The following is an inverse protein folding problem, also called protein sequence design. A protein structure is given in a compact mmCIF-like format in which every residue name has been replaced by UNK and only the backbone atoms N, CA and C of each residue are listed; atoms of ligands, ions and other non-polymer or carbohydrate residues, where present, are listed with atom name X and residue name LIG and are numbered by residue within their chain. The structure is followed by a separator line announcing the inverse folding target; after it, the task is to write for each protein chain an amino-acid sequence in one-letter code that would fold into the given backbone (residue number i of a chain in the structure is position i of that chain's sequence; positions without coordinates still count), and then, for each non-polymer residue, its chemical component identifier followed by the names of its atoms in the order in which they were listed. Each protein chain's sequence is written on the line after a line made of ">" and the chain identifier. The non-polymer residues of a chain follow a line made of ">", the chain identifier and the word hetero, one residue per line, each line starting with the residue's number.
data_IF_171279465051
#
_entry.id   IF_171279465051
#
_cell.length_a   1.000
_cell.length_b   1.000
_cell.length_c   1.000
_cell.angle_alpha   90.00
_cell.angle_beta   90.00
_cell.angle_gamma   90.00
#
_symmetry.space_group_name_H-M   'P 1'
#
loop_
_entity.id
_entity.type
_entity.pdbx_description
1 polymer ?
#
# COMPACT_ATOMS: atom_id res chain seq x y z
N UNK A 1 11.50 45.49 18.52
CA UNK A 1 10.12 45.28 18.00
C UNK A 1 10.00 46.15 16.24
N UNK A 2 9.52 45.79 15.24
CA UNK A 2 8.00 44.38 16.01
C UNK A 2 8.28 43.30 15.58
N UNK A 3 7.47 42.52 16.64
CA UNK A 3 6.45 41.74 17.19
C UNK A 3 6.06 41.73 15.64
N UNK A 4 5.82 40.60 14.91
CA UNK A 4 4.71 39.87 13.90
C UNK A 4 4.20 39.30 15.03
N UNK A 5 3.12 38.74 15.92
CA UNK A 5 2.04 37.94 16.48
C UNK A 5 1.56 37.20 15.16
N UNK A 6 1.61 36.56 14.64
CA UNK A 6 0.80 35.78 13.88
C UNK A 6 0.40 34.65 14.42
N UNK A 7 -0.28 34.61 14.69
CA UNK A 7 -1.55 33.55 15.79
C UNK A 7 -1.37 32.18 15.68
N UNK A 8 -0.99 31.77 16.53
CA UNK A 8 -1.79 30.49 17.18
C UNK A 8 -3.09 30.15 16.77
N UNK A 9 -3.32 29.63 15.84
CA UNK A 9 -4.73 28.53 15.48
C UNK A 9 -4.54 27.36 15.49
N UNK A 10 -4.45 25.95 15.95
CA UNK A 10 -4.36 24.60 15.70
C UNK A 10 -4.27 24.43 14.50
N UNK A 11 -3.21 24.00 13.94
CA UNK A 11 -2.85 23.74 12.23
C UNK A 11 -4.13 22.90 11.78
N UNK A 12 -4.67 22.20 12.77
CA UNK A 12 -6.08 21.37 12.64
C UNK A 12 -7.03 22.15 12.28
N UNK A 13 -7.62 23.12 13.23
CA UNK A 13 -8.61 23.30 12.87
C UNK A 13 -8.47 24.82 11.49
N UNK A 14 -7.38 25.01 11.34
CA UNK A 14 -6.90 26.19 9.94
C UNK A 14 -6.82 24.92 8.92
N UNK A 15 -6.54 23.76 9.02
CA UNK A 15 -6.80 22.98 7.79
C UNK A 15 -8.58 22.49 7.36
N UNK A 16 -8.97 22.44 8.78
CA UNK A 16 -10.74 22.62 8.53
C UNK A 16 -11.38 23.89 8.10
N UNK A 17 -10.91 24.90 9.02
CA UNK A 17 -11.02 26.20 8.60
C UNK A 17 -11.33 26.31 6.57
N UNK A 18 -10.02 26.49 5.85
CA UNK A 18 -9.87 26.40 4.91
C UNK A 18 -10.70 25.71 3.70
N UNK A 19 -10.87 23.99 4.12
CA UNK A 19 -11.52 23.61 3.70
C UNK A 19 -12.93 23.41 3.67
N UNK A 20 -13.52 24.28 4.95
CA UNK A 20 -14.99 24.83 4.56
C UNK A 20 -15.13 25.70 3.82
N UNK A 21 -13.94 26.98 3.38
CA UNK A 21 -14.22 27.94 2.49
C UNK A 21 -14.39 27.72 1.03
N UNK A 22 -14.14 26.31 0.79
CA UNK A 22 -14.18 25.86 -0.63
C UNK A 22 -15.00 25.64 -1.45
N UNK A 23 -15.39 26.30 -2.35
CA UNK A 23 -16.57 26.10 -3.34
C UNK A 23 -17.08 24.71 -3.69
N UNK A 24 -17.98 24.29 -3.93
CA UNK A 24 -18.24 23.20 -4.20
C UNK A 24 -18.13 22.51 -5.06
N UNK A 25 -17.41 23.23 -6.51
CA UNK A 25 -16.69 22.89 -7.57
C UNK A 25 -15.57 22.17 -7.53
N UNK A 26 -14.45 23.43 -6.34
CA UNK A 26 -13.14 23.12 -6.10
C UNK A 26 -13.13 21.57 -5.25
N UNK A 27 -14.27 21.51 -4.05
CA UNK A 27 -14.32 20.19 -3.54
C UNK A 27 -14.55 19.09 -4.21
N UNK A 28 -15.37 19.34 -5.36
CA UNK A 28 -15.60 18.36 -6.34
C UNK A 28 -14.48 17.65 -6.82
N UNK A 29 -13.57 18.52 -7.56
CA UNK A 29 -12.63 18.49 -8.06
C UNK A 29 -10.97 18.19 -7.38
N UNK A 30 -11.23 18.67 -6.41
CA UNK A 30 -10.36 17.59 -5.05
C UNK A 30 -10.28 16.15 -5.10
N UNK A 31 -11.58 16.04 -4.34
CA UNK A 31 -12.39 14.65 -4.50
C UNK A 31 -12.06 13.25 -5.61
N UNK A 32 -12.28 14.10 -6.60
CA UNK A 32 -12.26 13.45 -8.28
C UNK A 32 -10.12 13.25 -8.55
N UNK A 33 -9.77 14.10 -8.11
CA UNK A 33 -8.60 13.57 -8.13
C UNK A 33 -7.64 12.68 -7.13
N UNK A 34 -8.54 12.99 -5.69
CA UNK A 34 -8.39 12.07 -4.72
C UNK A 34 -8.55 10.84 -5.28
N UNK A 35 -9.80 10.36 -5.82
CA UNK A 35 -10.15 9.00 -6.66
C UNK A 35 -9.26 8.36 -7.70
N UNK A 36 -8.81 9.44 -8.47
CA UNK A 36 -7.90 8.73 -9.80
C UNK A 36 -6.49 8.80 -8.80
N UNK A 37 -6.25 9.23 -7.86
CA UNK A 37 -4.11 9.27 -8.11
C UNK A 37 -4.67 8.32 -6.76
N UNK A 38 -4.36 9.33 -5.16
CA UNK A 38 -4.29 8.40 -4.20
C UNK A 38 -5.18 7.28 -3.58
N UNK A 39 -6.34 7.38 -4.16
CA UNK A 39 -6.98 6.33 -3.78
C UNK A 39 -6.66 4.68 -4.73
N UNK A 40 -6.43 4.87 -5.85
CA UNK A 40 -5.82 4.27 -7.03
C UNK A 40 -4.60 3.52 -6.38
N UNK A 41 -3.42 4.60 -5.73
CA UNK A 41 -2.36 3.17 -5.25
C UNK A 41 -2.96 3.03 -3.50
N UNK A 42 -3.69 3.78 -3.08
CA UNK A 42 -3.91 3.17 -1.54
C UNK A 42 -5.69 3.06 -1.32
N UNK A 43 -5.79 2.06 -1.95
CA UNK A 43 -7.38 1.54 -1.66
C UNK A 43 -8.19 1.61 -1.17
N UNK A 44 -8.22 2.74 0.12
CA UNK A 44 -8.74 2.72 1.01
C UNK A 44 -10.76 2.98 0.94
N UNK A 45 -10.79 3.55 -0.11
CA UNK A 45 -12.27 3.49 -0.63
C UNK A 45 -12.82 2.98 -1.67
N UNK A 46 -14.22 1.95 -2.09
CA UNK A 46 -14.73 1.44 -3.04
C UNK A 46 -14.59 2.51 -4.20
N UNK A 47 -14.37 2.00 -5.83
CA UNK A 47 -13.88 2.58 -6.76
C UNK A 47 -15.27 3.08 -6.92
N UNK A 48 -15.09 4.45 -7.41
CA UNK A 48 -16.41 5.76 -8.06
C UNK A 48 -17.35 5.52 -6.42
N UNK A 49 -17.45 5.23 -5.73
CA UNK A 49 -18.11 5.55 -4.68
C UNK A 49 -17.99 6.91 -3.57
N UNK A 50 -16.42 7.26 -3.30
CA UNK A 50 -16.10 8.08 -2.86
C UNK A 50 -16.71 9.64 -3.12
N UNK A 51 -16.65 9.95 -4.17
CA UNK A 51 -17.41 11.15 -5.06
C UNK A 51 -18.95 11.11 -4.04
N UNK A 52 -19.58 10.05 -4.46
CA UNK A 52 -21.06 10.25 -3.91
C UNK A 52 -20.93 10.39 -2.37
N UNK A 53 -20.28 9.70 -2.15
CA UNK A 53 -20.02 9.74 -0.23
C UNK A 53 -19.55 10.97 0.35
N UNK A 54 -18.50 12.08 -0.37
CA UNK A 54 -18.63 13.31 -0.08
C UNK A 54 -19.50 14.03 -0.25
N UNK A 55 -20.39 13.62 -1.23
CA UNK A 55 -21.33 14.54 -1.97
C UNK A 55 -22.61 14.61 -1.33
N UNK A 56 -22.91 13.21 -0.44
CA UNK A 56 -24.40 12.60 0.21
C UNK A 56 -23.41 13.28 1.63
N UNK A 57 -22.47 13.56 2.30
CA UNK A 57 -21.96 13.47 3.43
C UNK A 57 -21.74 12.90 4.47
N UNK A 58 -21.47 11.47 3.69
CA UNK A 58 -21.63 10.18 4.80
C UNK A 58 -19.85 10.02 5.07
N UNK A 59 -19.09 10.63 4.01
CA UNK A 59 -17.80 11.54 4.69
C UNK A 59 -17.94 12.45 5.49
N UNK A 60 -17.73 12.44 6.97
CA UNK A 60 -17.65 14.05 7.76
C UNK A 60 -16.63 13.71 8.55
N UNK A 61 -16.34 14.69 9.15
CA UNK A 61 -15.28 15.05 10.64
C UNK A 61 -13.93 15.39 9.59
N UNK A 62 -13.31 15.50 10.39
CA UNK A 62 -11.81 15.17 9.62
C UNK A 62 -11.13 14.91 8.40
N UNK A 63 -12.45 13.72 8.58
CA UNK A 63 -11.98 12.70 6.73
C UNK A 63 -11.68 14.06 5.50
N UNK A 64 -13.01 14.67 5.30
CA UNK A 64 -13.08 15.46 3.57
C UNK A 64 -11.87 16.50 3.87
N UNK A 65 -11.16 17.24 4.98
CA UNK A 65 -10.60 18.17 4.78
C UNK A 65 -8.91 17.53 4.40
N UNK A 66 -8.76 16.51 5.26
CA UNK A 66 -7.45 15.73 4.87
C UNK A 66 -7.42 15.01 2.98
N UNK A 67 -8.89 14.69 2.90
CA UNK A 67 -8.06 14.55 1.53
C UNK A 67 -8.18 14.93 0.17
N UNK A 68 -9.08 16.51 1.16
CA UNK A 68 -8.26 17.61 0.29
C UNK A 68 -7.14 18.14 0.12
N UNK A 69 -6.35 18.20 1.15
CA UNK A 69 -5.40 18.38 1.50
C UNK A 69 -4.08 18.11 0.44
N UNK A 70 -4.37 16.01 1.03
CA UNK A 70 -3.47 15.60 0.36
C UNK A 70 -3.73 16.05 -1.32
N UNK A 71 -4.68 15.80 -2.11
CA UNK A 71 -5.23 16.23 -3.15
C UNK A 71 -4.59 17.51 -3.96
N UNK A 72 -4.66 18.41 -3.11
CA UNK A 72 -4.29 19.92 -3.18
C UNK A 72 -2.67 20.14 -3.09
N UNK A 73 -1.60 18.96 -2.03
CA UNK A 73 -0.64 19.02 -2.62
C UNK A 73 0.24 18.06 -3.27
N UNK A 74 -0.85 18.02 -4.14
CA UNK A 74 0.12 17.03 -5.16
C UNK A 74 0.16 17.96 -6.75
N UNK A 75 -0.46 19.14 -6.47
CA UNK A 75 -0.78 20.05 -7.89
C UNK A 75 0.06 21.08 -6.82
N UNK A 76 0.69 22.01 -7.97
CA UNK A 76 1.59 23.10 -7.49
C UNK A 76 0.27 24.46 -7.92
N UNK A 77 -0.64 24.29 -7.39
CA UNK A 77 -1.97 25.10 -7.04
C UNK A 77 -2.06 26.23 -6.00
N UNK A 78 -2.28 27.15 -5.94
CA UNK A 78 -2.61 27.79 -4.83
C UNK A 78 -3.85 27.77 -4.21
N UNK A 79 -5.10 26.48 -4.50
CA UNK A 79 -6.16 26.62 -3.70
C UNK A 79 -6.42 26.45 -2.25
N UNK A 80 -5.34 26.66 -1.57
CA UNK A 80 -5.07 26.92 -0.02
C UNK A 80 -4.57 27.84 -0.51
N UNK A 81 -4.65 28.97 -0.86
CA UNK A 81 -3.96 30.47 -0.81
C UNK A 81 -3.53 31.39 0.54
N UNK A 82 -3.66 30.57 1.42
CA UNK A 82 -2.97 30.95 2.53
C UNK A 82 -1.92 30.24 3.11
N UNK A 83 -0.65 31.30 3.67
CA UNK A 83 0.36 30.88 4.15
C UNK A 83 -0.02 29.64 4.98
N UNK A 84 -0.77 28.72 5.00
CA UNK A 84 -0.75 27.49 5.23
C UNK A 84 -0.23 25.76 5.14
N UNK A 85 0.70 25.88 5.82
CA UNK A 85 2.02 24.67 5.78
C UNK A 85 0.85 23.41 6.17
N UNK A 86 0.52 23.34 5.03
CA UNK A 86 -0.27 22.22 4.53
C UNK A 86 0.07 20.61 5.35
N UNK A 87 1.68 20.64 5.28
CA UNK A 87 2.59 19.36 5.49
C UNK A 87 2.49 19.33 7.41
N UNK A 88 2.90 20.76 7.63
CA UNK A 88 2.70 21.10 9.08
C UNK A 88 1.47 20.51 9.70
N UNK A 89 0.49 20.78 9.09
CA UNK A 89 -1.13 20.84 9.01
C UNK A 89 -1.65 19.28 9.50
N UNK A 90 -0.78 18.55 8.48
CA UNK A 90 -1.11 17.20 8.18
C UNK A 90 -0.14 16.22 9.02
N UNK A 91 0.93 16.70 10.02
CA UNK A 91 1.99 15.97 10.44
C UNK A 91 1.27 16.14 11.97
N UNK A 92 0.57 17.22 12.63
CA UNK A 92 0.55 17.76 13.68
C UNK A 92 -1.10 17.08 13.93
N UNK A 93 -2.07 16.68 12.59
CA UNK A 93 -3.10 15.67 12.92
C UNK A 93 -2.79 14.30 12.88
N UNK A 94 -1.53 13.73 12.32
CA UNK A 94 -0.91 12.69 13.01
C UNK A 94 -0.70 12.73 13.96
N UNK A 95 -0.09 13.60 14.36
CA UNK A 95 0.34 13.46 16.09
C UNK A 95 -0.89 13.21 17.05
N UNK A 96 -1.83 14.42 16.95
CA UNK A 96 -3.10 14.40 17.36
C UNK A 96 -4.14 13.13 17.37
N UNK A 97 -3.97 12.35 16.25
CA UNK A 97 -5.09 11.41 15.79
C UNK A 97 -4.65 10.15 16.61
N UNK A 98 -5.52 10.19 17.99
CA UNK A 98 -5.89 8.53 18.45
C UNK A 98 -6.63 7.92 17.96
N UNK A 99 -6.42 6.44 17.58
CA UNK A 99 -7.35 5.54 17.59
C UNK A 99 -7.81 4.95 18.39
N UNK A 100 -8.47 6.15 18.79
CA UNK A 100 -9.29 5.90 20.19
C UNK A 100 -10.77 5.26 20.14
N UNK A 101 -10.99 4.37 19.02
CA UNK A 101 -12.39 3.69 18.60
C UNK A 101 -12.28 2.45 19.84
N UNK A 102 -13.57 2.41 20.60
CA UNK A 102 -13.41 1.40 21.43
C UNK A 102 -13.86 0.00 20.46
N UNK A 103 -14.90 0.66 19.50
CA UNK A 103 -15.49 -0.73 18.55
C UNK A 103 -16.37 0.11 17.31
N UNK A 104 -16.11 -1.10 16.30
CA UNK A 104 -16.59 -1.19 15.02
C UNK A 104 -17.83 -0.58 14.66
N UNK A 105 -18.62 -0.74 15.55
CA UNK A 105 -19.80 -0.29 15.41
C UNK A 105 -20.31 1.03 15.71
N UNK A 106 -19.55 1.95 16.59
CA UNK A 106 -19.64 3.52 16.73
C UNK A 106 -19.91 4.30 15.62
N UNK A 107 -20.99 5.06 15.69
CA UNK A 107 -21.02 5.77 14.37
C UNK A 107 -19.87 7.02 14.30
N UNK A 108 -19.29 6.91 13.13
CA UNK A 108 -18.25 7.63 12.48
C UNK A 108 -16.50 6.61 12.78
N UNK A 109 -17.20 5.51 13.13
CA UNK A 109 -15.94 4.59 13.52
C UNK A 109 -15.03 4.34 12.14
N UNK A 110 -15.61 4.14 11.20
CA UNK A 110 -14.92 4.13 9.62
C UNK A 110 -14.53 5.51 8.91
N UNK A 111 -14.85 6.27 9.06
CA UNK A 111 -14.38 7.51 9.13
C UNK A 111 -12.86 7.89 9.92
N UNK A 112 -12.97 7.57 11.06
CA UNK A 112 -11.55 7.48 12.01
C UNK A 112 -10.69 6.92 11.53
N UNK A 113 -10.91 5.36 11.67
CA UNK A 113 -10.13 4.71 11.20
C UNK A 113 -9.42 4.99 9.12
N UNK A 114 -10.63 5.45 8.59
CA UNK A 114 -9.76 5.98 7.35
C UNK A 114 -9.31 7.00 7.48
N UNK A 115 -9.21 7.77 8.55
CA UNK A 115 -8.62 8.98 8.54
C UNK A 115 -6.88 8.64 9.20
N UNK A 116 -6.96 7.58 10.13
CA UNK A 116 -5.85 7.42 10.84
C UNK A 116 -4.84 6.00 9.65
N UNK A 117 -5.55 5.59 8.93
CA UNK A 117 -4.73 5.10 7.70
C UNK A 117 -4.19 5.92 6.56
N UNK A 118 -5.05 7.03 6.45
CA UNK A 118 -4.68 8.24 5.91
C UNK A 118 -3.13 8.89 5.84
N UNK A 119 -3.17 9.02 7.31
CA UNK A 119 -1.98 9.93 7.90
C UNK A 119 -0.87 9.22 8.14
N UNK A 120 -1.62 7.75 8.60
CA UNK A 120 -0.15 6.78 8.63
C UNK A 120 0.36 6.85 7.22
N UNK A 121 -0.40 6.39 6.38
CA UNK A 121 0.34 6.29 4.63
C UNK A 121 1.20 7.94 4.60
N UNK A 122 0.59 8.95 4.88
CA UNK A 122 1.15 9.96 3.90
C UNK A 122 2.56 10.19 5.17
N UNK A 123 2.23 10.11 6.11
CA UNK A 123 3.60 10.29 7.23
C UNK A 123 4.66 9.23 6.99
N UNK A 124 4.22 8.14 7.00
CA UNK A 124 5.32 7.30 6.51
C UNK A 124 6.03 7.20 4.57
N UNK A 125 4.60 7.96 3.76
CA UNK A 125 5.40 8.30 2.82
C UNK A 125 6.61 9.65 2.49
N UNK A 126 6.10 10.35 3.28
CA UNK A 126 7.24 12.07 3.41
C UNK A 126 8.43 11.34 4.55
N UNK A 127 8.55 10.99 5.30
CA UNK A 127 9.49 10.00 5.74
C UNK A 127 9.65 9.07 6.84
N UNK A 128 9.85 7.99 5.99
CA UNK A 128 9.82 6.06 6.34
C UNK A 128 10.88 6.07 7.73
N UNK A 129 10.33 5.66 7.98
CA UNK A 129 11.22 5.54 9.29
C UNK A 129 10.63 4.78 10.44
N UNK A 130 11.55 4.91 11.66
CA UNK A 130 11.29 4.00 13.24
C UNK A 130 9.93 4.68 14.12
N UNK A 131 9.64 6.22 14.01
CA UNK A 131 8.64 6.89 14.25
C UNK A 131 6.90 6.70 13.64
N UNK A 132 7.21 6.07 12.00
CA UNK A 132 5.69 6.08 11.36
C UNK A 132 5.86 4.74 11.57
N UNK A 133 6.99 3.63 11.68
CA UNK A 133 6.94 1.73 11.83
C UNK A 133 5.82 1.84 13.06
N UNK A 134 6.49 3.14 14.25
CA UNK A 134 5.50 2.87 15.37
C UNK A 134 4.04 3.16 15.35
N UNK A 135 3.73 3.74 14.61
CA UNK A 135 2.13 4.36 14.43
C UNK A 135 1.64 3.66 13.33
N UNK A 136 2.20 2.80 12.37
CA UNK A 136 1.75 1.39 11.89
C UNK A 136 1.45 0.48 12.47
N UNK A 137 2.51 0.53 13.62
CA UNK A 137 2.26 -1.05 14.81
C UNK A 137 0.84 -0.78 15.28
N UNK A 138 0.93 0.33 16.35
CA UNK A 138 -0.24 0.63 17.11
C UNK A 138 -1.73 0.47 16.06
N UNK A 139 -1.83 0.77 14.97
CA UNK A 139 -2.93 1.06 14.07
C UNK A 139 -2.84 -0.75 13.92
N UNK A 140 -2.35 -1.60 13.59
CA UNK A 140 -2.22 -2.92 13.73
C UNK A 140 -3.18 -3.65 14.39
N UNK A 141 -2.14 -3.45 16.02
CA UNK A 141 -2.56 -3.86 17.01
C UNK A 141 -4.11 -3.40 17.22
N UNK A 142 -4.66 -1.69 17.20
CA UNK A 142 -5.90 -1.82 17.04
C UNK A 142 -6.81 -2.72 15.95
N UNK A 143 -6.45 -2.70 14.97
CA UNK A 143 -6.89 -3.05 13.78
C UNK A 143 -7.84 -4.86 14.28
N UNK A 144 -6.44 -5.50 14.79
CA UNK A 144 -6.54 -6.67 15.79
C UNK A 144 -7.32 -6.90 17.04
N UNK A 145 -7.34 -6.24 17.85
CA UNK A 145 -8.25 -5.79 18.73
C UNK A 145 -10.01 -5.89 18.07
N UNK A 146 -10.23 -4.67 17.49
CA UNK A 146 -11.09 -4.37 16.64
C UNK A 146 -11.65 -5.44 15.60
N UNK A 147 -10.85 -6.73 15.81
CA UNK A 147 -11.15 -7.75 14.82
C UNK A 147 -11.46 -8.00 13.54
N UNK A 148 -10.57 -6.45 12.52
CA UNK A 148 -10.62 -6.49 11.61
C UNK A 148 -10.62 -7.48 10.65
N UNK A 149 -9.24 -8.27 10.89
CA UNK A 149 -8.66 -9.56 10.37
C UNK A 149 -9.87 -10.30 10.08
N UNK A 150 -11.26 -10.38 11.15
CA UNK A 150 -11.91 -11.81 10.80
C UNK A 150 -13.61 -11.09 10.72
N UNK A 151 -13.49 -10.23 10.12
CA UNK A 151 -14.99 -9.54 9.44
C UNK A 151 -16.25 -10.58 8.65
N UNK A 152 -15.09 -11.56 8.48
CA UNK A 152 -16.06 -12.81 7.28
C UNK A 152 -15.90 -14.06 8.17
N UNK A 153 -15.52 -14.27 9.29
CA UNK A 153 -15.81 -15.17 10.50
C UNK A 153 -17.13 -15.15 10.67
N UNK A 154 -17.76 -16.66 10.30
CA UNK A 154 -18.66 -16.62 11.03
C UNK A 154 -18.81 -17.24 12.40
N UNK A 155 -17.88 -17.56 13.41
CA UNK A 155 -17.83 -18.02 14.57
C UNK A 155 -17.22 -16.30 15.04
N UNK A 156 -16.89 -15.36 14.80
CA UNK A 156 -16.99 -14.37 15.50
C UNK A 156 -17.23 -12.84 15.11
N UNK A 157 -18.18 -12.71 14.14
CA UNK A 157 -18.87 -11.95 13.52
C UNK A 157 -19.81 -10.95 14.58
N UNK A 158 -20.47 -11.95 15.60
CA UNK A 158 -21.19 -11.31 16.21
C UNK A 158 -20.12 -10.56 17.76
N UNK A 159 -19.30 -11.54 17.70
CA UNK A 159 -18.37 -10.57 19.14
C UNK A 159 -17.94 -9.53 18.67
N UNK A 160 -17.51 -8.81 17.27
CA UNK A 160 -17.29 -8.03 17.12
C UNK A 160 -18.16 -7.00 16.21
N UNK A 161 -19.62 -7.72 16.37
CA UNK A 161 -20.90 -6.68 16.13
C UNK A 161 -20.47 -6.50 14.15
N UNK A 162 -19.92 -7.56 13.58
CA UNK A 162 -20.22 -7.47 11.83
C UNK A 162 -21.60 -8.14 11.29
N UNK A 163 -22.15 -8.80 12.16
CA UNK A 163 -23.49 -9.43 12.09
C UNK A 163 -24.73 -8.66 11.80
N UNK A 164 -24.32 -7.28 12.37
CA UNK A 164 -25.38 -5.98 12.54
C UNK A 164 -25.13 -4.90 11.19
N UNK A 165 -23.94 -5.73 10.17
CA UNK A 165 -23.28 -4.67 9.26
C UNK A 165 -24.35 -5.01 8.11
N UNK A 166 -24.62 -3.99 7.16
CA UNK A 166 -24.31 -4.61 5.72
C UNK A 166 -23.75 -5.03 4.93
N UNK A 167 -23.99 -5.50 3.97
CA UNK A 167 -22.68 -6.19 3.43
C UNK A 167 -21.72 -4.97 2.23
N UNK A 168 -22.17 -3.85 2.34
CA UNK A 168 -21.75 -2.70 1.52
C UNK A 168 -21.11 -2.22 2.25
N UNK A 169 -21.54 -1.70 4.04
CA UNK A 169 -20.52 -1.32 5.16
C UNK A 169 -19.16 -2.69 4.93
N UNK A 170 -19.85 -3.84 5.15
CA UNK A 170 -18.41 -4.64 5.50
C UNK A 170 -17.74 -4.79 4.22
N UNK A 171 -17.84 -4.25 3.18
CA UNK A 171 -17.25 -3.96 1.99
C UNK A 171 -16.11 -3.07 2.03
N UNK A 172 -16.40 -1.72 2.72
CA UNK A 172 -16.01 -0.41 3.18
C UNK A 172 -14.67 -0.88 4.25
N UNK A 173 -15.24 -1.69 5.36
CA UNK A 173 -14.27 -2.10 6.11
C UNK A 173 -13.53 -3.30 6.03
N UNK A 174 -13.26 -4.32 4.78
CA UNK A 174 -12.71 -5.01 4.05
C UNK A 174 -11.38 -3.76 3.31
N UNK A 175 -11.76 -2.59 2.75
CA UNK A 175 -10.74 -2.04 2.09
C UNK A 175 -10.03 -1.37 3.39
N UNK A 176 -10.53 -1.16 4.35
CA UNK A 176 -9.57 -0.51 5.61
C UNK A 176 -8.75 -1.58 5.90
N UNK A 177 -8.97 -2.74 6.35
CA UNK A 177 -8.11 -3.83 6.88
C UNK A 177 -7.17 -4.32 5.72
N UNK A 178 -7.35 -4.45 4.28
CA UNK A 178 -6.06 -4.82 3.33
C UNK A 178 -4.94 -3.44 3.53
N UNK A 179 -5.64 -2.08 3.60
CA UNK A 179 -5.02 -0.74 3.51
C UNK A 179 -4.05 -1.01 4.92
N UNK A 180 -4.32 -1.76 5.99
CA UNK A 180 -3.86 -1.56 6.84
C UNK A 180 -2.65 -2.49 7.01
N UNK A 181 -3.39 -4.00 6.03
CA UNK A 181 -2.45 -4.90 5.90
C UNK A 181 -1.11 -4.57 4.96
N UNK A 182 -1.36 -3.50 3.93
CA UNK A 182 -0.34 -3.12 3.71
C UNK A 182 0.38 -1.85 3.58
N UNK A 183 0.26 -1.48 4.45
CA UNK A 183 0.74 -0.28 5.37
C UNK A 183 1.75 -1.05 6.02
N UNK A 184 1.49 -2.61 7.41
CA UNK A 184 2.49 -3.14 7.89
C UNK A 184 3.41 -3.67 7.15
N UNK A 185 3.06 -4.31 5.99
CA UNK A 185 3.87 -5.08 5.08
C UNK A 185 4.87 -3.79 4.54
N UNK A 186 4.95 -2.84 4.32
CA UNK A 186 5.50 -1.67 3.84
C UNK A 186 6.53 -0.79 5.23
N UNK A 187 6.39 -0.88 6.00
CA UNK A 187 6.50 -0.93 7.59
C UNK A 187 7.78 -1.83 7.73
N UNK A 188 7.23 -2.92 7.58
CA UNK A 188 8.63 -4.42 8.04
C UNK A 188 9.54 -4.64 6.64
N UNK A 189 9.62 -4.28 5.45
CA UNK A 189 10.08 -4.03 4.32
C UNK A 189 11.02 -2.75 4.58
N UNK A 190 10.87 -1.31 4.97
CA UNK A 190 11.46 -0.34 5.21
C UNK A 190 12.51 -0.57 6.29
N UNK A 191 11.74 -0.84 7.38
CA UNK A 191 12.74 -1.34 8.45
C UNK A 191 13.94 -2.37 9.25
N UNK A 192 13.32 -3.31 7.86
CA UNK A 192 13.44 -4.86 8.44
C UNK A 192 13.19 -5.68 9.64
N UNK A 193 12.23 -4.61 9.76
CA UNK A 193 11.36 -5.00 11.68
C UNK A 193 10.42 -7.01 11.28
N UNK A 194 10.28 -7.50 11.99
CA UNK A 194 9.02 -8.74 12.10
C UNK A 194 7.97 -8.05 11.38
N UNK A 195 7.22 -8.54 10.57
CA UNK A 195 5.58 -8.29 10.57
C UNK A 195 4.70 -8.68 11.71
N UNK A 196 3.75 -7.70 11.96
CA UNK A 196 3.27 -7.78 13.00
C UNK A 196 1.80 -8.92 12.99
N UNK A 197 0.97 -8.62 11.66
CA UNK A 197 0.05 -9.70 11.06
C UNK A 197 0.70 -10.92 10.74
N UNK A 198 -0.08 -11.89 11.44
CA UNK A 198 -0.31 -13.35 11.35
C UNK A 198 -1.27 -13.52 10.56
N UNK A 199 -0.92 -13.82 8.99
CA UNK A 199 -1.50 -14.09 7.86
C UNK A 199 -2.75 -15.59 7.77
N UNK A 200 -2.23 -16.78 9.06
CA UNK A 200 -3.34 -17.31 9.07
C UNK A 200 -3.95 -17.15 9.97
N UNK A 201 -4.06 -15.78 10.80
CA UNK A 201 -5.39 -15.51 11.47
C UNK A 201 -6.54 -14.92 10.73
N UNK A 202 -6.07 -14.76 9.50
CA UNK A 202 -7.15 -13.48 8.25
C UNK A 202 -8.29 -14.68 7.87
N UNK A 203 -9.62 -13.89 8.45
CA UNK A 203 -10.57 -14.49 8.01
C UNK A 203 -11.82 -13.28 7.27
N UNK A 204 -11.03 -12.12 6.47
CA UNK A 204 -11.14 -11.52 5.94
C UNK A 204 -11.33 -11.53 4.36
N UNK A 205 -12.43 -11.40 3.79
CA UNK A 205 -12.15 -11.35 2.31
C UNK A 205 -11.77 -10.39 1.83
N UNK A 206 -10.89 -10.95 0.27
CA UNK A 206 -10.47 -10.22 -0.72
C UNK A 206 -11.16 -9.06 -1.06
N UNK A 207 -11.06 -7.75 -1.68
CA UNK A 207 -12.21 -6.81 -1.49
C UNK A 207 -12.20 -7.28 -3.43
N UNK A 208 -13.60 -6.86 -3.50
CA UNK A 208 -13.81 -7.37 -4.99
C UNK A 208 -14.63 -5.98 -5.90
N UNK A 209 -13.65 -5.31 -6.78
CA UNK A 209 -14.29 -4.07 -7.56
C UNK A 209 -15.06 -5.23 -8.70
N UNK A 210 -16.41 -5.54 -8.49
CA UNK A 210 -17.61 -5.79 -9.46
C UNK A 210 -18.02 -4.55 -9.65
N UNK A 211 -18.09 -4.58 -11.16
CA UNK A 211 -19.20 -3.15 -11.49
C UNK A 211 -20.69 -3.76 -11.12
N UNK A 212 -21.32 -2.76 -10.51
CA UNK A 212 -22.96 -3.42 -10.05
C UNK A 212 -23.60 -3.32 -10.52
N UNK A 213 -23.51 -3.71 -11.87
CA UNK A 213 -24.06 -3.22 -13.51
C UNK A 213 -25.22 -4.98 -13.65
N UNK A 214 -24.66 -6.29 -13.28
CA UNK A 214 -25.72 -6.81 -12.92
C UNK A 214 -26.53 -7.08 -11.61
N UNK A 215 -27.90 -6.24 -12.27
CA UNK A 215 -29.42 -6.14 -11.58
C UNK A 215 -29.88 -7.47 -11.55
N UNK A 216 -29.88 -8.29 -12.65
CA UNK A 216 -30.35 -9.94 -12.69
C UNK A 216 -29.92 -10.68 -12.88
N UNK A 217 -28.95 -10.79 -11.88
CA UNK A 217 -28.07 -12.00 -11.16
C UNK A 217 -27.69 -11.41 -9.64
N UNK A 218 -29.30 -11.90 -8.47
CA UNK A 218 -29.04 -12.20 -7.20
C UNK A 218 -28.26 -13.32 -6.95
N UNK A 219 -26.95 -13.57 -7.19
CA UNK A 219 -26.15 -14.57 -6.92
C UNK A 219 -24.91 -13.85 -6.02
N UNK A 220 -25.05 -14.38 -4.88
CA UNK A 220 -23.90 -13.65 -3.35
C UNK A 220 -22.35 -13.31 -4.36
N UNK A 221 -21.94 -12.17 -4.67
CA UNK A 221 -20.31 -12.59 -5.57
C UNK A 221 -19.99 -13.71 -4.16
N UNK A 222 -19.05 -14.45 -4.66
CA UNK A 222 -18.28 -15.15 -4.10
C UNK A 222 -16.97 -14.62 -3.16
N UNK A 223 -16.75 -14.86 -1.88
CA UNK A 223 -16.10 -14.23 -1.70
C UNK A 223 -14.60 -14.87 -1.45
N UNK A 224 -13.15 -14.31 -1.72
CA UNK A 224 -12.44 -15.03 -2.16
C UNK A 224 -11.81 -14.87 -0.69
N UNK A 225 -10.80 -15.85 -0.36
CA UNK A 225 -10.27 -15.59 0.95
C UNK A 225 -8.99 -16.05 0.84
N UNK A 226 -8.23 -15.80 1.83
CA UNK A 226 -6.68 -16.37 1.91
C UNK A 226 -6.78 -17.70 2.03
N UNK A 227 -5.84 -18.43 1.38
CA UNK A 227 -5.83 -20.04 1.39
C UNK A 227 -4.94 -20.44 2.79
N UNK A 228 -5.17 -20.94 3.39
CA UNK A 228 -4.16 -22.08 4.88
C UNK A 228 -3.04 -22.07 4.80
N UNK A 229 -2.63 -22.56 2.98
CA UNK A 229 -1.18 -23.21 2.72
C UNK A 229 -0.61 -21.91 2.06
N UNK A 230 0.36 -21.23 1.99
CA UNK A 230 0.87 -20.83 1.01
C UNK A 230 1.36 -21.11 -0.63
N UNK A 231 1.37 -22.64 -0.73
CA UNK A 231 1.35 -23.37 -1.41
C UNK A 231 0.29 -23.17 -2.71
N UNK A 232 -0.53 -23.04 -2.16
CA UNK A 232 -2.15 -22.81 -2.46
C UNK A 232 -2.21 -21.38 -2.86
N UNK A 233 -1.71 -20.64 -2.89
CA UNK A 233 -1.61 -18.88 -3.35
C UNK A 233 -1.98 -19.13 -4.73
N UNK A 234 -1.63 -19.63 -6.08
CA UNK A 234 -1.43 -19.60 -7.25
C UNK A 234 -2.96 -20.24 -7.33
N UNK A 235 -3.47 -21.34 -6.34
CA UNK A 235 -4.93 -21.09 -6.93
C UNK A 235 -6.02 -19.90 -6.82
N UNK A 236 -5.74 -19.31 -5.86
CA UNK A 236 -6.33 -17.83 -5.52
C UNK A 236 -6.79 -17.14 -6.68
N UNK A 237 -4.84 -16.95 -7.12
CA UNK A 237 -3.84 -16.12 -8.16
C UNK A 237 -5.33 -16.27 -9.45
N UNK A 238 -5.10 -17.94 -9.46
CA UNK A 238 -6.49 -18.42 -10.76
C UNK A 238 -7.87 -17.88 -10.61
N UNK A 239 -8.22 -18.29 -8.95
CA UNK A 239 -9.66 -18.31 -9.18
C UNK A 239 -9.76 -15.93 -9.02
N UNK A 240 -8.94 -15.35 -8.80
CA UNK A 240 -8.74 -13.80 -8.85
C UNK A 240 -8.95 -13.66 -10.29
N UNK A 241 -7.88 -14.41 -10.79
CA UNK A 241 -8.09 -14.13 -12.59
C UNK A 241 -9.22 -14.54 -13.29
N UNK A 242 -10.49 -15.44 -12.50
CA UNK A 242 -11.40 -15.91 -13.15
C UNK A 242 -13.31 -15.03 -13.09
N UNK A 243 -12.65 -14.54 -11.94
CA UNK A 243 -13.87 -13.68 -11.28
C UNK A 243 -14.37 -12.42 -11.83
N UNK A 244 -13.64 -12.13 -13.24
CA UNK A 244 -13.76 -10.65 -14.18
C UNK A 244 -13.53 -9.59 -13.48
N UNK A 245 -13.63 -8.60 -13.72
CA UNK A 245 -13.59 -7.11 -13.25
C UNK A 245 -12.09 -6.14 -12.87
N UNK A 246 -11.87 -5.43 -12.19
CA UNK A 246 -10.85 -4.83 -12.04
C UNK A 246 -9.94 -5.89 -10.75
N UNK A 247 -8.99 -6.66 -10.78
CA UNK A 247 -8.84 -7.41 -9.92
C UNK A 247 -7.28 -7.07 -9.35
N UNK A 248 -6.55 -5.99 -9.86
CA UNK A 248 -5.21 -6.17 -10.11
C UNK A 248 -4.51 -5.49 -8.64
N UNK A 249 -5.17 -4.73 -8.12
CA UNK A 249 -4.78 -4.68 -6.68
C UNK A 249 -5.10 -6.44 -5.55
N UNK A 250 -6.09 -7.01 -5.78
CA UNK A 250 -5.98 -8.51 -5.25
C UNK A 250 -5.35 -9.03 -6.08
N UNK A 251 -4.70 -9.24 -7.08
CA UNK A 251 -3.39 -9.90 -7.28
C UNK A 251 -1.84 -9.36 -6.90
N UNK A 252 -2.14 -8.10 -6.90
CA UNK A 252 -1.21 -7.44 -5.89
C UNK A 252 -0.79 -7.73 -4.77
N UNK A 253 -1.75 -8.23 -3.52
CA UNK A 253 -1.91 -8.26 -2.64
C UNK A 253 -1.35 -9.75 -2.83
N UNK A 254 -1.88 -10.67 -2.92
CA UNK A 254 -1.25 -12.18 -3.27
C UNK A 254 0.07 -12.04 -3.08
N UNK A 255 1.04 -11.56 -4.06
CA UNK A 255 2.36 -11.08 -4.29
C UNK A 255 2.75 -10.65 -3.25
N UNK A 256 2.41 -9.72 -2.33
CA UNK A 256 2.86 -8.65 -1.38
C UNK A 256 2.60 -9.91 0.20
N UNK A 257 2.16 -10.79 0.33
CA UNK A 257 1.83 -12.07 1.25
C UNK A 257 3.11 -13.43 0.83
N UNK A 258 3.66 -13.63 -0.64
CA UNK A 258 4.36 -13.91 -0.88
C UNK A 258 6.16 -13.04 -0.32
N UNK A 259 6.47 -11.86 -0.93
CA UNK A 259 7.03 -11.03 -0.91
C UNK A 259 7.38 -11.13 0.83
N UNK A 260 6.16 -11.01 1.95
CA UNK A 260 6.26 -10.98 3.31
C UNK A 260 7.29 -12.40 3.52
N UNK A 261 7.02 -13.34 3.33
CA UNK A 261 7.31 -14.72 3.58
C UNK A 261 8.79 -14.82 3.48
N UNK A 262 9.08 -13.90 2.16
CA UNK A 262 10.54 -13.92 1.80
C UNK A 262 11.37 -13.16 2.55
N UNK A 263 10.93 -11.54 2.94
CA UNK A 263 11.47 -10.88 3.91
C UNK A 263 12.09 -11.71 4.92
N UNK A 264 10.53 -11.96 5.35
CA UNK A 264 10.74 -12.65 6.86
C UNK A 264 11.61 -13.76 7.03
N UNK A 265 11.48 -15.04 5.50
CA UNK A 265 12.73 -15.97 5.72
C UNK A 265 14.34 -15.37 5.22
N UNK A 266 14.35 -14.54 4.89
CA UNK A 266 15.56 -13.93 4.73
C UNK A 266 16.14 -13.25 5.73
N UNK A 267 15.20 -12.51 6.33
CA UNK A 267 16.14 -11.69 7.66
C UNK A 267 16.18 -13.05 8.80
N UNK A 268 15.49 -13.77 9.02
CA UNK A 268 15.63 -15.05 9.59
C UNK A 268 16.77 -16.21 9.13
N UNK A 269 17.00 -16.14 7.95
CA UNK A 269 18.45 -16.79 7.38
C UNK A 269 19.88 -15.43 7.87
N UNK A 270 19.28 -14.51 7.96
CA UNK A 270 20.99 -13.42 8.28
C UNK A 270 21.17 -13.72 9.55
N UNK A 271 19.68 -13.26 10.75
CA UNK A 271 20.35 -13.12 12.09
C UNK A 271 20.51 -14.68 12.24
N UNK A 272 19.69 -15.70 11.73
CA UNK A 272 20.40 -17.18 12.44
C UNK A 272 20.13 -18.58 11.42
N UNK A 273 21.07 -18.32 10.74
CA UNK A 273 21.39 -19.35 9.25
C UNK A 273 20.94 -20.80 10.15
N UNK A 274 19.93 -21.39 9.03
CA UNK A 274 19.98 -22.80 9.23
C UNK A 274 19.36 -23.92 8.29
N UNK A 275 20.21 -24.56 8.00
CA UNK A 275 19.23 -25.90 6.76
C UNK A 275 18.33 -25.27 6.35
N UNK A 276 17.24 -25.46 7.32
CA UNK A 276 15.32 -24.90 7.26
C UNK A 276 15.38 -24.09 6.58
N UNK A 277 16.14 -22.53 7.05
CA UNK A 277 15.94 -21.32 5.87
C UNK A 277 16.12 -21.68 4.57
N UNK A 278 16.74 -22.57 4.23
CA UNK A 278 17.64 -22.53 3.13
C UNK A 278 16.54 -23.36 1.97
N UNK A 279 15.95 -24.32 3.04
CA UNK A 279 14.52 -25.26 1.86
C UNK A 279 13.57 -24.27 2.18
N UNK A 280 13.04 -23.54 2.87
CA UNK A 280 11.87 -22.73 3.26
C UNK A 280 12.23 -21.79 2.02
N UNK A 281 13.55 -21.21 1.77
CA UNK A 281 13.52 -20.49 0.66
C UNK A 281 13.91 -20.76 -0.91
N UNK A 282 13.71 -22.21 -0.95
CA UNK A 282 13.62 -22.97 -2.06
C UNK A 282 12.06 -23.10 -2.70
N UNK A 283 11.44 -23.51 -1.29
CA UNK A 283 9.94 -23.85 -1.12
C UNK A 283 8.88 -22.50 -1.45
N UNK A 284 9.61 -21.22 -1.40
CA UNK A 284 9.26 -19.86 -1.77
C UNK A 284 9.55 -19.53 -2.97
N UNK A 285 10.93 -19.79 -3.42
CA UNK A 285 11.02 -20.14 -5.12
C UNK A 285 9.83 -20.75 -6.01
N UNK A 286 9.93 -21.83 -5.32
CA UNK A 286 8.55 -22.72 -6.25
C UNK A 286 7.81 -21.67 -6.28
N UNK A 287 7.05 -21.71 -5.39
CA UNK A 287 5.55 -20.88 -5.40
C UNK A 287 5.32 -19.39 -5.99
N UNK A 288 6.66 -19.05 -5.56
CA UNK A 288 6.48 -17.73 -6.19
C UNK A 288 6.58 -18.02 -7.70
N UNK A 289 7.15 -18.70 -8.43
CA UNK A 289 7.01 -19.52 -9.89
C UNK A 289 5.85 -20.04 -10.12
N UNK A 290 4.96 -20.57 -9.25
CA UNK A 290 3.72 -21.38 -9.30
C UNK A 290 2.68 -20.28 -9.61
N UNK A 291 2.52 -19.32 -8.96
CA UNK A 291 2.07 -17.66 -8.33
C UNK A 291 2.05 -16.81 -9.80
N UNK A 292 3.33 -16.99 -10.67
CA UNK A 292 3.89 -16.42 -11.66
C UNK A 292 2.55 -17.14 -12.98
N UNK A 293 3.04 -17.93 -12.76
CA UNK A 293 2.32 -18.96 -13.96
C UNK A 293 0.52 -18.63 -13.62
N UNK A 294 0.09 -18.75 -12.69
CA UNK A 294 -1.07 -18.71 -12.80
C UNK A 294 -1.89 -17.13 -12.84
N UNK A 295 -0.55 -15.88 -12.76
CA UNK A 295 -1.25 -14.53 -13.20
C UNK A 295 -1.71 -14.46 -14.14
N UNK A 296 -2.16 -13.54 -15.05
CA UNK A 296 -2.83 -13.10 -16.42
C UNK A 296 -1.75 -12.85 -17.63
N UNK A 297 -1.72 -13.66 -18.49
CA UNK A 297 -0.86 -13.29 -19.71
C UNK A 297 -0.07 -11.97 -19.29
N UNK A 298 -0.95 -11.01 -19.55
CA UNK A 298 -0.55 -9.51 -19.24
C UNK A 298 0.51 -9.16 -18.76
N UNK A 299 0.03 -10.14 -17.25
CA UNK A 299 1.24 -9.31 -16.23
C UNK A 299 2.53 -9.26 -16.07
N UNK A 300 3.21 -10.24 -16.32
CA UNK A 300 4.33 -10.32 -16.93
C UNK A 300 5.60 -9.34 -18.34
N UNK A 301 4.02 -8.45 -18.98
CA UNK A 301 4.97 -7.23 -20.09
C UNK A 301 5.23 -6.02 -18.62
N UNK A 302 6.23 -5.92 -19.30
CA UNK A 302 6.46 -4.03 -18.78
C UNK A 302 6.11 -3.35 -19.22
N UNK A 303 5.31 -3.02 -20.20
CA UNK A 303 4.64 -1.84 -21.39
C UNK A 303 3.29 -1.98 -21.05
N UNK A 304 2.23 -1.04 -20.95
CA UNK A 304 1.75 -0.44 -20.80
C UNK A 304 0.24 -1.30 -22.52
N UNK A 305 -0.33 -2.09 -21.90
CA UNK A 305 -1.64 -2.66 -23.03
C UNK A 305 -2.52 -2.03 -23.26
N UNK A 306 -2.17 -0.56 -24.08
CA UNK A 306 -3.26 -0.08 -24.10
C UNK A 306 -4.41 -0.36 -25.38
N UNK A 307 -3.81 -1.25 -26.12
CA UNK A 307 -4.59 -1.41 -26.87
C UNK A 307 -5.52 -2.61 -26.66
N UNK A 308 -5.84 -3.30 -25.29
CA UNK A 308 -6.49 -4.30 -25.20
C UNK A 308 -7.48 -3.34 -23.79
N UNK A 309 -7.34 -1.95 -23.78
CA UNK A 309 -7.83 -1.33 -23.01
C UNK A 309 -7.56 -1.44 -21.68
N UNK A 310 -6.30 -1.36 -21.62
CA UNK A 310 -5.46 -1.35 -19.80
C UNK A 310 -5.93 -0.27 -18.91
N UNK A 311 -6.68 0.28 -18.14
CA UNK A 311 -6.97 1.39 -17.32
C UNK A 311 -5.58 1.60 -16.80
N UNK A 312 -5.29 3.04 -16.57
CA UNK A 312 -4.33 3.38 -15.69
C UNK A 312 -4.06 2.71 -14.43
N UNK A 313 -5.16 2.82 -13.12
CA UNK A 313 -5.26 2.01 -12.19
C UNK A 313 -4.36 0.37 -12.39
N UNK A 314 -5.35 -0.31 -13.47
CA UNK A 314 -4.82 -1.74 -13.63
C UNK A 314 -2.77 -1.81 -14.00
N UNK A 315 -2.75 -0.74 -14.82
CA UNK A 315 -1.74 -0.41 -15.71
C UNK A 315 -0.28 -0.56 -14.00
N UNK A 316 -0.82 0.18 -13.33
CA UNK A 316 -0.06 0.85 -11.82
C UNK A 316 -0.03 -0.61 -11.11
N UNK A 317 -1.05 -1.10 -10.41
CA UNK A 317 -1.01 -2.18 -10.25
C UNK A 317 -0.18 -3.24 -10.58
N UNK A 318 0.05 -3.82 -11.83
CA UNK A 318 0.34 -4.48 -12.82
C UNK A 318 2.29 -4.41 -12.31
N UNK A 319 2.72 -2.88 -12.77
CA UNK A 319 3.86 -2.53 -12.79
C UNK A 319 4.11 -2.59 -11.20
N UNK A 320 3.85 -2.71 -10.01
CA UNK A 320 4.04 -2.10 -8.78
C UNK A 320 4.12 -4.11 -8.55
N UNK A 321 3.41 -4.68 -8.55
CA UNK A 321 3.17 -6.16 -9.04
C UNK A 321 4.37 -6.95 -9.37
N UNK A 322 4.62 -6.55 -10.54
CA UNK A 322 6.30 -6.65 -11.00
C UNK A 322 7.26 -6.48 -10.40
N UNK A 323 7.62 -5.29 -9.63
CA UNK A 323 8.40 -5.03 -8.86
C UNK A 323 8.53 -5.67 -7.61
N UNK A 324 7.07 -6.04 -7.06
CA UNK A 324 7.32 -7.08 -5.85
C UNK A 324 8.20 -8.31 -6.21
N UNK A 325 7.67 -8.52 -7.29
CA UNK A 325 8.06 -10.00 -8.21
C UNK A 325 9.37 -9.99 -8.45
N UNK A 326 9.97 -8.85 -8.62
CA UNK A 326 11.82 -8.61 -8.81
C UNK A 326 12.09 -8.81 -7.53
N UNK A 327 11.86 -7.90 -6.71
CA UNK A 327 12.45 -7.79 -5.12
C UNK A 327 12.27 -9.12 -4.45
N UNK A 328 11.50 -10.06 -4.48
CA UNK A 328 11.50 -11.06 -3.96
C UNK A 328 12.75 -11.98 -4.56
N UNK A 329 12.47 -11.83 -5.82
CA UNK A 329 13.39 -12.82 -6.14
C UNK A 329 15.31 -12.64 -6.01
N UNK A 330 15.02 -11.00 -5.78
CA UNK A 330 16.55 -10.12 -5.63
C UNK A 330 16.74 -10.99 -4.12
N UNK A 331 15.82 -10.92 -3.08
CA UNK A 331 16.08 -11.14 -1.92
C UNK A 331 16.58 -13.08 -1.68
N UNK A 332 15.86 -13.59 -2.47
CA UNK A 332 16.11 -14.82 -2.84
C UNK A 332 17.38 -15.18 -2.54
N UNK A 333 18.15 -14.44 -3.66
CA UNK A 333 19.34 -14.74 -4.24
C UNK A 333 20.80 -13.85 -3.42
N UNK A 334 19.80 -12.99 -2.87
CA UNK A 334 21.01 -11.94 -1.88
C UNK A 334 21.87 -13.05 -1.07
N UNK A 335 23.50 -12.49 -0.53
CA UNK A 335 23.83 -13.48 0.31
C UNK A 335 23.78 -12.76 1.66
N UNK A 336 23.04 -13.50 2.40
CA UNK A 336 23.35 -13.24 3.65
C UNK A 336 24.77 -13.02 4.85
N UNK A 337 26.10 -13.50 4.74
CA UNK A 337 27.50 -13.01 4.68
C UNK A 337 27.95 -13.34 3.08
N UNK A 338 29.36 -13.02 3.87
CA UNK A 338 30.69 -13.10 2.83
C UNK A 338 30.63 -13.57 1.07
N UNK A 339 30.95 -13.02 0.30
CA UNK A 339 31.08 -13.62 -1.10
C UNK A 339 32.12 -14.00 -1.40
N UNK A 340 32.54 -15.05 -0.55
CA UNK A 340 33.52 -15.67 -1.20
C UNK A 340 33.00 -17.18 -1.00
N UNK A 341 31.75 -17.31 -1.75
CA UNK A 341 31.11 -18.91 -2.06
C UNK A 341 31.62 -19.00 -3.71
N UNK A 342 31.85 -20.27 -3.80
CA UNK A 342 32.27 -20.52 -5.72
C UNK A 342 31.00 -19.92 -6.49
N UNK A 343 29.70 -20.25 -6.67
CA UNK A 343 28.47 -19.68 -6.92
C UNK A 343 28.62 -17.69 -7.00
N UNK A 344 29.20 -17.24 -6.39
CA UNK A 344 29.10 -15.37 -6.16
C UNK A 344 28.89 -14.49 -7.62
N UNK A 345 29.42 -15.44 -8.53
CA UNK A 345 30.01 -14.49 -9.91
C UNK A 345 28.01 -14.67 -10.51
N UNK A 346 28.31 -16.33 -10.13
CA UNK A 346 26.69 -16.43 -11.54
C UNK A 346 25.18 -15.58 -10.38
N UNK A 347 25.54 -15.47 -8.89
CA UNK A 347 24.56 -14.87 -8.34
C UNK A 347 24.64 -13.43 -8.57
N UNK A 348 25.54 -12.94 -8.85
CA UNK A 348 25.80 -11.35 -9.19
C UNK A 348 25.24 -11.09 -10.49
N UNK A 349 25.56 -11.85 -11.42
CA UNK A 349 25.00 -11.75 -12.65
C UNK A 349 23.45 -11.99 -12.69
N UNK A 350 23.24 -12.48 -11.92
CA UNK A 350 21.76 -13.30 -11.80
C UNK A 350 20.84 -11.90 -11.26
N UNK A 351 20.96 -11.38 -9.80
CA UNK A 351 20.63 -10.11 -9.19
C UNK A 351 21.17 -8.68 -9.98
N UNK A 352 21.87 -8.59 -10.80
CA UNK A 352 22.39 -7.57 -11.88
C UNK A 352 21.35 -7.71 -12.77
N UNK A 353 20.87 -8.90 -13.27
CA UNK A 353 19.52 -8.87 -14.55
C UNK A 353 18.38 -8.31 -13.88
N UNK A 354 18.30 -8.68 -13.05
CA UNK A 354 16.61 -8.58 -11.69
C UNK A 354 16.77 -6.85 -11.67
N UNK A 355 17.50 -6.60 -11.44
CA UNK A 355 18.08 -4.97 -11.38
C UNK A 355 17.67 -4.06 -12.30
N UNK A 356 18.21 -4.79 -13.67
CA UNK A 356 17.91 -3.98 -15.17
C UNK A 356 16.51 -4.12 -15.52
N UNK A 357 15.85 -5.55 -14.78
CA UNK A 357 14.58 -5.67 -15.13
C UNK A 357 13.22 -4.65 -14.21
N UNK A 358 14.11 -3.93 -13.34
CA UNK A 358 12.97 -3.41 -11.85
C UNK A 358 13.30 -1.67 -12.53
N UNK A 359 14.99 -1.66 -12.93
CA UNK A 359 14.56 -0.24 -14.07
C UNK A 359 13.52 -0.10 -15.46
N UNK A 360 13.37 -0.93 -15.98
CA UNK A 360 12.49 -1.23 -17.31
C UNK A 360 10.84 -1.22 -16.63
N UNK A 361 10.82 -1.87 -15.41
CA UNK A 361 9.29 -1.52 -15.14
C UNK A 361 9.12 -0.31 -14.77
N UNK A 362 10.15 0.53 -13.81
CA UNK A 362 10.32 2.05 -13.39
C UNK A 362 10.28 2.72 -14.45
N UNK A 363 10.86 2.86 -16.11
CA UNK A 363 11.20 3.37 -16.94
C UNK A 363 9.77 3.75 -17.43
N UNK A 364 8.85 2.38 -17.16
CA UNK A 364 7.17 2.44 -17.81
C UNK A 364 6.22 2.79 -16.88
N UNK A 365 6.84 3.33 -15.92
CA UNK A 365 5.89 4.06 -14.73
C UNK A 365 5.39 5.76 -15.25
N UNK A 366 4.58 5.68 -15.65
CA UNK A 366 4.03 7.17 -16.40
C UNK A 366 3.71 7.50 -14.61
N UNK A 367 4.34 8.39 -14.00
CA UNK A 367 3.42 8.64 -12.68
C UNK A 367 2.55 10.01 -12.89
N UNK A 368 1.47 9.49 -12.32
CA UNK A 368 0.45 10.96 -12.59
C UNK A 368 0.69 11.19 -11.17
N UNK A 369 1.35 12.69 -10.70
CA UNK A 369 1.74 13.30 -9.96
C UNK A 369 1.91 13.15 -9.00
N UNK A 370 3.09 13.74 -8.22
CA UNK A 370 4.48 13.49 -6.85
C UNK A 370 3.71 12.73 -5.72
N UNK A 371 2.36 12.83 -5.76
CA UNK A 371 2.00 12.19 -4.22
C UNK A 371 0.94 10.99 -4.18
N UNK A 372 0.98 10.48 -5.85
CA UNK A 372 0.69 9.20 -6.02
C UNK A 372 1.90 7.73 -6.18
N UNK A 373 3.00 8.54 -5.15
CA UNK A 373 4.04 7.08 -5.41
C UNK A 373 3.64 6.04 -3.99
N UNK A 374 3.61 5.57 -4.50
CA UNK A 374 3.37 3.97 -3.65
C UNK A 374 4.36 4.17 -2.40
N UNK A 375 4.20 3.75 -1.37
CA UNK A 375 5.03 3.89 0.24
C UNK A 375 5.81 2.41 -0.66
N UNK A 376 5.34 1.32 -1.19
CA UNK A 376 6.24 0.41 -1.43
C UNK A 376 7.32 0.69 -2.61
N UNK A 377 7.43 1.33 -3.17
CA UNK A 377 8.16 2.18 -3.45
C UNK A 377 9.93 3.17 -2.92
N UNK A 378 9.34 3.42 -1.43
CA UNK A 378 10.41 3.79 -0.81
C UNK A 378 11.34 2.63 -0.32
N UNK A 379 10.57 1.49 -0.34
CA UNK A 379 11.42 0.16 0.16
C UNK A 379 12.11 -0.28 -1.21
N UNK A 380 11.63 -0.20 -2.28
CA UNK A 380 12.27 -0.65 -3.81
C UNK A 380 13.83 0.54 -3.18
N UNK A 381 13.53 1.85 -3.09
CA UNK A 381 14.48 3.03 -3.09
C UNK A 381 15.31 2.63 -2.24
N UNK A 382 14.45 2.68 -0.56
CA UNK A 382 15.60 2.18 0.80
C UNK A 382 16.23 0.81 0.54
N UNK A 383 16.03 0.16 -0.13
CA UNK A 383 16.23 -1.51 -0.34
C UNK A 383 18.05 -0.96 -1.13
N UNK A 384 17.90 0.25 -2.24
CA UNK A 384 19.15 -0.05 -2.41
C UNK A 384 20.30 0.91 -1.59
N UNK A 385 19.81 1.91 -1.04
CA UNK A 385 20.15 2.69 0.48
C UNK A 385 20.87 2.16 1.42
N UNK A 386 19.86 1.63 2.22
CA UNK A 386 20.27 0.97 3.27
C UNK A 386 21.13 -0.72 3.69
N UNK A 387 20.46 -1.34 2.93
CA UNK A 387 20.98 -2.61 2.97
C UNK A 387 22.83 -2.05 2.21
N UNK A 388 23.59 -2.08 3.16
CA UNK A 388 24.95 -1.61 2.55
C UNK A 388 25.49 -1.96 1.52
N UNK A 389 24.62 -2.09 0.42
CA UNK A 389 25.23 -2.30 -1.07
C UNK A 389 26.86 -1.88 -1.14
N UNK A 390 27.58 -0.70 -0.62
CA UNK A 390 28.55 -0.21 -0.29
C UNK A 390 29.62 -1.10 0.24
N UNK A 391 29.24 -2.86 0.63
CA UNK A 391 29.91 -3.18 1.06
C UNK A 391 29.83 -4.82 0.68
N UNK A 392 29.00 -4.86 -0.47
CA UNK A 392 28.76 -5.83 -1.29
C UNK A 392 28.85 -5.40 -2.72
N UNK A 393 28.77 -4.18 -3.05
CA UNK A 393 29.43 -3.42 -4.57
C UNK A 393 30.60 -2.38 -4.15
N UNK A 394 31.10 -2.49 -4.71
CA UNK A 394 32.09 -1.17 -5.25
C UNK A 394 31.44 -0.68 -6.52
N UNK A 395 30.25 0.04 -6.58
CA UNK A 395 29.25 0.12 -7.70
C UNK A 395 29.67 1.79 -7.93
N UNK A 396 30.48 2.39 -7.44
CA UNK A 396 31.13 3.87 -7.46
C UNK A 396 31.18 4.42 -8.91
N UNK A 397 31.24 3.12 -9.92
CA UNK A 397 31.90 3.78 -10.88
C UNK A 397 31.31 3.78 -12.39
N UNK A 398 29.95 2.19 -12.51
CA UNK A 398 29.36 1.92 -13.08
C UNK A 398 27.87 1.78 -13.39
N UNK A 399 27.01 2.59 -12.59
CA UNK A 399 26.05 3.18 -13.08
C UNK A 399 25.31 4.56 -12.50
N UNK A 400 25.12 5.26 -13.25
CA UNK A 400 24.94 6.38 -13.41
C UNK A 400 23.73 6.63 -12.80
N UNK A 401 23.25 6.37 -11.44
CA UNK A 401 21.86 6.11 -11.03
C UNK A 401 21.24 7.81 -10.95
N UNK A 402 21.97 8.64 -11.32
CA UNK A 402 22.08 10.12 -11.11
C UNK A 402 20.43 10.29 -11.85
N UNK A 403 19.87 9.81 -13.11
CA UNK A 403 18.62 10.14 -13.67
C UNK A 403 18.09 9.27 -13.00
N UNK A 404 17.89 8.48 -11.93
CA UNK A 404 16.85 7.84 -11.13
C UNK A 404 17.01 8.32 -9.84
N UNK A 405 17.75 9.06 -9.46
CA UNK A 405 18.02 9.83 -7.83
C UNK A 405 17.61 11.01 -8.46
N UNK A 406 17.97 11.99 -9.40
CA UNK A 406 17.47 12.90 -9.84
C UNK A 406 16.10 13.33 -9.93
N UNK A 407 15.62 12.14 -10.70
CA UNK A 407 13.91 11.65 -10.12
C UNK A 407 13.32 11.96 -8.83
N UNK A 408 14.07 11.45 -7.96
CA UNK A 408 13.72 11.27 -6.52
C UNK A 408 13.64 12.48 -5.45
N UNK A 409 14.96 13.36 -5.68
CA UNK A 409 15.04 14.41 -5.05
C UNK A 409 14.28 15.35 -5.62
N UNK A 410 13.78 15.41 -7.07
CA UNK A 410 12.93 16.56 -7.11
C UNK A 410 11.28 15.99 -6.62
N UNK A 411 11.68 14.81 -6.45
CA UNK A 411 9.88 14.47 -5.73
C UNK A 411 9.76 14.49 -4.30
N UNK A 412 10.73 14.64 -3.17
CA UNK A 412 10.71 15.09 -1.96
C UNK A 412 11.32 16.48 -1.72
N UNK A 413 11.62 17.39 -2.38
CA UNK A 413 11.91 18.79 -2.76
C UNK A 413 10.11 20.02 -2.80
#
# INVERSE_FOLDING_TARGET
>A
MPITPQLTLDDTETLTLYCSLLLPTQAFKLGQRFDWTINTVFPLFRQGALLEQLQNGTICGALPPIIYALSAKGTDTDFLSGNVDVHAALVSLAESAKIEAEGVTEPLALNRWRTACLLAWYCFHQTPGNSEAIRITVLTQKAYQCGLHQIDSVENQASFGWDKMSEALLEDWRHVWWTVYILDCCASFSTATPHQIETESIRTALVQNKPELDINRSTPSEKLFLPSDRADLWKLAQDISKSGGDNAASLHLVISILLKEVVTTYRRRCQNPSPSSEQSMSALEDYLSAVQLALPSNYMRQTRDRLRGETDNNCHWRLLTLLKIHSARLLMRLPCRSLDTPDWYIRWEENLEVCYRMVEVIQQWDVPEPPAIDPAMCFITDFGCNFDFGNVFEFENAFDFEHGFEFWDNFTQ
#
